data_IF_212496096957
#
_entry.id   IF_212496096957
#
_cell.length_a   1.000
_cell.length_b   1.000
_cell.length_c   1.000
_cell.angle_alpha   90.00
_cell.angle_beta   90.00
_cell.angle_gamma   90.00
#
_symmetry.space_group_name_H-M   'P 1'
#
loop_
_entity.id
_entity.type
_entity.pdbx_description
1 polymer ?
#
# COMPACT_ATOMS: atom_id res chain seq x y z
N UNK A 1 -4.45 -19.11 -15.71
CA UNK A 1 -3.88 -19.14 -14.20
C UNK A 1 -3.90 -20.63 -13.80
N UNK A 2 -2.87 -21.55 -13.49
CA UNK A 2 -2.77 -22.81 -13.38
C UNK A 2 -2.81 -22.79 -11.79
N UNK A 3 -4.01 -23.09 -11.80
CA UNK A 3 -4.52 -23.40 -9.94
C UNK A 3 -4.71 -24.85 -9.97
N UNK A 4 -5.18 -25.34 -8.68
CA UNK A 4 -5.42 -26.57 -8.48
C UNK A 4 -7.21 -26.29 -7.49
N UNK A 5 -7.87 -27.18 -8.05
CA UNK A 5 -9.56 -27.01 -7.95
C UNK A 5 -9.88 -28.82 -6.96
N UNK A 6 -10.85 -28.44 -6.41
CA UNK A 6 -11.01 -30.05 -6.05
C UNK A 6 -12.44 -30.76 -6.57
N UNK A 7 -12.42 -31.48 -7.05
CA UNK A 7 -13.60 -32.38 -8.29
C UNK A 7 -14.47 -32.72 -6.81
N UNK A 8 -15.80 -32.78 -7.24
CA UNK A 8 -16.86 -33.20 -6.56
C UNK A 8 -16.09 -35.14 -5.68
N UNK A 9 -15.86 -35.34 -5.67
CA UNK A 9 -15.11 -36.49 -5.16
C UNK A 9 -14.14 -36.33 -4.41
N UNK A 10 -13.65 -35.29 -3.94
CA UNK A 10 -12.50 -35.08 -3.35
C UNK A 10 -10.84 -35.00 -3.55
N UNK A 11 -11.16 -35.28 -4.90
CA UNK A 11 -9.84 -35.22 -5.32
C UNK A 11 -9.30 -34.12 -6.26
N UNK A 12 -7.88 -33.36 -5.45
CA UNK A 12 -7.01 -33.28 -6.64
C UNK A 12 -7.09 -32.60 -7.92
N UNK A 13 -7.59 -31.25 -8.68
CA UNK A 13 -7.08 -31.31 -10.11
C UNK A 13 -6.47 -30.29 -10.64
N UNK A 14 -5.53 -30.23 -11.31
CA UNK A 14 -5.21 -28.53 -12.12
C UNK A 14 -6.23 -28.42 -12.74
N UNK A 15 -6.64 -26.92 -12.96
CA UNK A 15 -7.49 -26.03 -13.66
C UNK A 15 -7.57 -24.62 -13.87
N UNK A 16 -7.81 -24.19 -15.18
CA UNK A 16 -7.64 -23.06 -15.78
C UNK A 16 -8.85 -22.34 -15.22
N UNK A 17 -9.75 -22.40 -14.80
CA UNK A 17 -11.57 -22.18 -14.66
C UNK A 17 -10.96 -21.11 -13.09
N UNK A 18 -11.50 -20.16 -13.18
CA UNK A 18 -11.84 -19.05 -11.85
C UNK A 18 -12.16 -19.50 -10.85
N UNK A 19 -12.67 -20.83 -10.55
CA UNK A 19 -13.01 -21.39 -9.57
C UNK A 19 -12.03 -22.58 -8.49
N UNK A 20 -10.97 -21.70 -7.98
CA UNK A 20 -9.90 -22.34 -7.57
C UNK A 20 -9.79 -21.76 -6.28
N UNK A 21 -9.28 -23.37 -5.78
CA UNK A 21 -9.15 -23.45 -3.97
C UNK A 21 -7.85 -22.57 -3.83
N UNK A 22 -6.92 -23.21 -4.66
CA UNK A 22 -5.08 -23.12 -4.06
C UNK A 22 -4.60 -22.74 -5.66
N UNK A 23 -3.75 -21.78 -5.50
CA UNK A 23 -3.00 -21.28 -6.75
C UNK A 23 -1.78 -21.79 -6.85
N UNK A 24 -1.22 -22.87 -7.90
CA UNK A 24 0.34 -23.55 -7.81
C UNK A 24 1.12 -21.97 -8.12
N UNK A 25 2.34 -21.66 -7.82
CA UNK A 25 2.85 -20.80 -7.97
C UNK A 25 4.59 -21.87 -7.42
N UNK A 26 5.58 -21.20 -9.02
CA UNK A 26 6.76 -21.67 -9.40
C UNK A 26 7.59 -20.95 -7.75
N UNK A 27 8.79 -21.31 -7.66
CA UNK A 27 9.57 -21.21 -6.47
C UNK A 27 10.06 -19.49 -6.39
N UNK A 28 10.32 -19.58 -7.88
CA UNK A 28 10.71 -17.72 -8.56
C UNK A 28 9.73 -16.95 -8.46
N UNK A 29 8.02 -17.59 -8.63
CA UNK A 29 7.37 -16.38 -8.69
C UNK A 29 6.71 -16.12 -6.94
N UNK A 30 7.23 -17.50 -6.02
CA UNK A 30 6.88 -17.33 -4.39
C UNK A 30 7.75 -16.08 -3.68
N UNK A 31 9.00 -16.03 -4.26
CA UNK A 31 10.31 -15.31 -3.99
C UNK A 31 9.52 -13.96 -4.68
N UNK A 32 9.26 -13.83 -5.87
CA UNK A 32 8.84 -12.56 -5.82
C UNK A 32 7.33 -11.82 -5.67
N UNK A 33 6.60 -12.90 -5.05
CA UNK A 33 5.65 -11.99 -4.01
C UNK A 33 6.11 -11.72 -2.97
N UNK A 34 7.21 -12.48 -2.16
CA UNK A 34 7.45 -12.26 -0.64
C UNK A 34 8.08 -10.68 -1.13
N UNK A 35 9.02 -10.43 -1.79
CA UNK A 35 9.91 -8.95 -2.21
C UNK A 35 8.79 -8.37 -2.91
N UNK A 36 7.81 -8.29 -3.26
CA UNK A 36 6.41 -7.69 -3.95
C UNK A 36 5.83 -7.33 -2.38
N UNK A 37 5.51 -7.74 -1.63
CA UNK A 37 5.17 -7.66 -0.10
C UNK A 37 5.89 -6.55 0.39
N UNK A 38 6.94 -5.89 0.38
CA UNK A 38 7.67 -5.27 0.76
C UNK A 38 7.06 -3.63 0.47
N UNK A 39 6.56 -3.03 0.96
CA UNK A 39 5.81 -1.37 0.87
C UNK A 39 6.75 -0.84 1.24
N UNK A 40 7.80 -0.48 -0.25
CA UNK A 40 8.92 0.54 -0.60
C UNK A 40 8.17 1.69 -0.26
N UNK A 41 8.18 2.30 0.57
CA UNK A 41 7.47 3.66 0.79
C UNK A 41 8.72 4.79 -0.08
N UNK A 42 8.36 5.18 -0.81
CA UNK A 42 8.92 6.27 -1.51
C UNK A 42 9.72 7.24 -0.43
N UNK A 43 11.16 7.34 -0.72
CA UNK A 43 11.68 8.46 0.42
C UNK A 43 10.99 10.13 -0.12
N UNK A 44 11.40 9.94 -1.62
CA UNK A 44 10.95 11.79 -1.59
C UNK A 44 9.15 12.00 -1.76
N UNK A 45 8.82 10.54 -1.92
CA UNK A 45 7.09 10.98 -1.77
C UNK A 45 7.03 11.28 -0.04
N UNK A 46 7.52 10.44 0.53
CA UNK A 46 7.59 10.68 2.56
C UNK A 46 7.47 12.34 2.49
N UNK A 47 9.45 12.64 1.97
CA UNK A 47 9.41 13.79 2.14
C UNK A 47 8.69 14.63 2.32
N UNK A 48 8.35 14.70 0.65
CA UNK A 48 7.72 15.97 0.20
C UNK A 48 6.49 15.91 1.27
N UNK A 49 5.52 14.79 1.35
CA UNK A 49 4.56 14.90 1.85
C UNK A 49 4.79 15.59 2.97
N UNK A 50 5.70 15.17 4.09
CA UNK A 50 6.13 15.41 5.41
C UNK A 50 6.53 17.01 5.56
N UNK A 51 7.36 17.75 4.31
CA UNK A 51 7.87 18.78 3.56
C UNK A 51 6.65 19.74 4.06
N UNK A 52 5.52 19.46 3.22
CA UNK A 52 4.62 20.48 2.61
C UNK A 52 3.45 20.76 4.64
N UNK A 53 3.52 19.37 4.63
CA UNK A 53 2.90 19.06 6.00
C UNK A 53 3.04 20.12 7.05
N UNK A 54 4.92 20.11 7.23
CA UNK A 54 5.47 21.16 8.45
C UNK A 54 5.40 22.83 7.96
N UNK A 55 5.65 23.02 6.68
CA UNK A 55 5.37 24.46 6.18
C UNK A 55 3.86 24.49 5.94
N UNK A 56 2.51 23.47 5.86
CA UNK A 56 1.39 24.37 6.33
C UNK A 56 0.82 24.60 7.43
N UNK A 57 1.80 23.67 8.41
CA UNK A 57 1.87 23.98 9.85
C UNK A 57 2.34 25.26 10.58
N UNK A 58 3.87 25.55 10.21
CA UNK A 58 4.47 26.74 10.88
C UNK A 58 3.59 28.04 10.35
N UNK A 59 3.59 27.83 8.68
CA UNK A 59 2.65 28.79 8.30
C UNK A 59 0.74 29.15 8.81
N UNK A 60 0.20 27.98 9.31
CA UNK A 60 -0.89 28.02 9.81
C UNK A 60 -0.51 29.21 11.06
N UNK A 61 0.89 27.97 12.08
CA UNK A 61 0.89 29.12 13.07
C UNK A 61 1.14 30.58 13.35
N UNK A 62 2.54 30.49 12.28
CA UNK A 62 2.74 32.21 12.08
C UNK A 62 1.31 33.16 11.83
N UNK A 63 0.40 32.98 10.82
CA UNK A 63 -0.92 33.68 10.50
C UNK A 63 -1.64 33.47 11.55
N UNK A 64 -1.79 32.54 12.56
CA UNK A 64 -2.63 32.80 13.83
C UNK A 64 -1.88 34.09 14.55
N UNK A 65 -0.71 33.58 14.62
CA UNK A 65 0.13 34.92 15.58
C UNK A 65 -0.48 36.01 15.53
N UNK A 66 -0.44 36.90 13.91
CA UNK A 66 -0.34 37.91 13.41
C UNK A 66 -1.63 38.11 13.75
N UNK A 67 -2.56 37.44 13.15
CA UNK A 67 -4.32 37.77 13.26
C UNK A 67 -4.09 38.33 14.55
N UNK A 68 -3.96 36.86 15.80
CA UNK A 68 -4.49 37.22 16.88
C UNK A 68 -4.04 37.94 17.89
N UNK A 69 -2.40 38.78 16.74
CA UNK A 69 -1.61 40.39 17.49
C UNK A 69 -2.61 41.63 16.90
N UNK A 70 -3.12 41.60 15.20
CA UNK A 70 -4.39 42.57 14.92
C UNK A 70 -5.50 42.65 15.17
N UNK A 71 -5.94 41.31 16.09
CA UNK A 71 -7.59 41.37 16.58
C UNK A 71 -7.01 41.73 18.19
N UNK A 72 -6.40 42.45 18.65
CA UNK A 72 -6.35 42.79 20.07
C UNK A 72 -6.09 44.18 20.20
N UNK A 73 -6.56 45.17 19.21
CA UNK A 73 -6.86 46.96 19.49
C UNK A 73 -8.83 47.00 19.29
#
# INVERSE_FOLDING_TARGET
MNCVTTTRKGLLKLSNSSDCQLVVLSNDEYSGLLHSSQLNIDGELYATVSGWILFSFVSGHVLGRILKSLGKG
#
